data_IF_898800849402
#
_entry.id   IF_898800849402
#
_cell.length_a   1.000
_cell.length_b   1.000
_cell.length_c   1.000
_cell.angle_alpha   90.00
_cell.angle_beta   90.00
_cell.angle_gamma   90.00
#
_symmetry.space_group_name_H-M   'P 1'
#
loop_
_entity.id
_entity.type
_entity.pdbx_description
1 polymer ?
#
# COMPACT_ATOMS: atom_id res chain seq x y z
N UNK A 1 -8.33 4.99 12.08
CA UNK A 1 -7.61 3.97 12.07
C UNK A 1 -7.48 3.26 10.66
N UNK A 2 -6.18 4.15 10.13
CA UNK A 2 -6.08 3.25 8.67
C UNK A 2 -5.58 2.21 8.81
N UNK A 3 -6.39 0.95 8.36
CA UNK A 3 -5.62 -0.51 8.34
C UNK A 3 -5.36 -0.59 6.48
N UNK A 4 -3.96 0.25 6.93
CA UNK A 4 -3.27 -0.17 5.30
C UNK A 4 -2.31 -1.29 5.46
N UNK A 5 -2.77 -2.39 5.83
CA UNK A 5 -1.88 -3.83 5.52
C UNK A 5 -2.16 -4.67 4.48
N UNK A 6 -1.05 -4.35 3.49
CA UNK A 6 -1.42 -5.58 2.48
C UNK A 6 -0.30 -6.49 2.12
N UNK A 7 -1.04 -7.49 2.03
CA UNK A 7 -0.40 -8.73 1.86
C UNK A 7 0.40 -9.20 0.89
N UNK A 8 1.32 -9.66 0.80
CA UNK A 8 2.46 -10.25 -0.60
C UNK A 8 1.57 -10.60 -1.64
N UNK A 9 1.75 -10.16 -2.77
CA UNK A 9 0.62 -10.38 -4.06
C UNK A 9 -0.86 -9.58 -4.31
N UNK A 10 -0.87 -9.26 -3.40
CA UNK A 10 -2.04 -7.92 -4.09
C UNK A 10 -1.40 -7.13 -4.51
N UNK A 11 -3.32 -6.32 -5.19
CA UNK A 11 -3.23 -5.50 -5.93
C UNK A 11 -2.77 -3.98 -5.05
N UNK A 12 -1.77 -2.85 -5.89
CA UNK A 12 -1.55 -1.68 -5.26
C UNK A 12 -1.44 -0.88 -6.11
N UNK A 13 -1.81 0.59 -5.69
CA UNK A 13 -1.33 1.55 -6.60
C UNK A 13 0.18 1.86 -6.16
N UNK A 14 0.97 2.86 -6.80
CA UNK A 14 2.00 3.92 -7.30
C UNK A 14 1.95 4.20 -5.70
N UNK A 15 3.38 3.98 -4.95
CA UNK A 15 3.49 4.74 -3.61
C UNK A 15 4.50 4.28 -3.06
N UNK A 16 4.83 4.38 -1.87
CA UNK A 16 5.62 3.89 -1.25
C UNK A 16 5.06 2.57 0.55
N UNK A 17 5.64 1.69 0.26
CA UNK A 17 5.29 0.67 1.31
C UNK A 17 6.40 0.81 2.33
N UNK A 18 6.28 0.39 3.60
CA UNK A 18 7.23 -0.33 4.80
C UNK A 18 6.79 -2.10 5.03
N UNK A 19 7.55 -2.33 4.97
CA UNK A 19 6.93 -4.13 5.39
C UNK A 19 7.09 -4.07 6.71
N UNK A 20 6.18 -4.72 7.23
CA UNK A 20 5.28 -4.63 8.75
C UNK A 20 6.25 -5.46 9.40
N UNK A 21 6.95 -6.20 8.86
CA UNK A 21 7.60 -6.95 10.08
C UNK A 21 9.58 -6.73 10.00
N UNK A 22 9.96 -6.43 8.66
CA UNK A 22 11.39 -5.45 9.48
C UNK A 22 11.74 -4.12 9.09
N UNK A 23 10.31 -3.36 8.76
CA UNK A 23 10.68 -1.78 8.55
C UNK A 23 10.94 -1.72 6.84
N UNK A 24 11.42 -2.19 6.54
CA UNK A 24 12.21 -2.05 5.33
C UNK A 24 11.27 -1.01 4.05
N UNK A 25 11.86 0.23 3.64
CA UNK A 25 10.97 0.99 2.63
C UNK A 25 10.82 0.37 1.25
N UNK A 26 10.10 0.24 0.83
CA UNK A 26 9.76 0.12 -0.46
C UNK A 26 8.77 0.99 -0.95
N UNK A 27 9.39 1.38 -2.32
CA UNK A 27 8.66 2.54 -3.36
C UNK A 27 8.44 1.94 -4.75
N UNK A 28 7.50 1.37 -4.59
CA UNK A 28 7.18 0.59 -6.09
C UNK A 28 5.92 1.72 -6.93
N UNK A 29 5.97 1.06 -8.30
CA UNK A 29 4.97 1.69 -8.93
C UNK A 29 3.58 0.92 -9.59
N UNK A 30 2.45 1.10 -9.64
CA UNK A 30 0.71 0.54 -9.75
C UNK A 30 1.53 -0.62 -10.10
N UNK A 31 1.28 -1.56 -9.37
CA UNK A 31 1.34 -2.98 -9.85
C UNK A 31 0.25 -4.00 -9.35
N UNK A 32 -0.18 -4.71 -10.12
CA UNK A 32 -1.03 -5.86 -10.09
C UNK A 32 -0.68 -7.02 -8.63
N UNK A 33 0.27 -7.50 -8.74
CA UNK A 33 0.95 -7.82 -7.89
C UNK A 33 2.36 -7.56 -7.31
N UNK A 34 1.96 -6.90 -5.50
CA UNK A 34 3.17 -6.67 -4.71
C UNK A 34 4.42 -8.04 -4.65
N UNK A 35 5.45 -7.75 -5.14
CA UNK A 35 6.56 -8.98 -4.95
C UNK A 35 6.62 -8.75 -3.18
N UNK A 36 6.97 -10.19 -2.39
CA UNK A 36 7.51 -10.21 -1.35
C UNK A 36 8.61 -9.03 -0.92
N UNK A 37 8.71 -9.05 0.53
CA UNK A 37 9.84 -8.26 1.16
C UNK A 37 11.17 -8.76 0.22
N UNK A 38 12.52 -7.56 -0.23
CA UNK A 38 13.13 -8.44 -0.72
C UNK A 38 14.32 -9.21 -0.05
N UNK A 39 14.15 -8.56 1.71
CA UNK A 39 15.04 -9.10 2.70
C UNK A 39 13.99 -9.91 3.16
N UNK A 40 12.86 -10.75 2.68
CA UNK A 40 12.07 -11.53 3.09
C UNK A 40 13.02 -12.68 3.88
N UNK A 41 12.53 -13.03 5.54
CA UNK A 41 13.43 -13.92 6.40
C UNK A 41 12.16 -14.93 7.13
N UNK A 42 11.95 -15.94 7.09
CA UNK A 42 10.95 -16.69 7.49
C UNK A 42 10.85 -16.90 9.09
N UNK A 43 12.16 -16.31 9.83
CA UNK A 43 11.83 -16.41 11.49
C UNK A 43 11.53 -14.81 11.46
N UNK A 44 11.48 -13.62 11.02
CA UNK A 44 11.20 -12.41 11.38
C UNK A 44 10.11 -12.05 10.54
N UNK A 45 9.62 -12.63 9.64
CA UNK A 45 8.85 -12.19 8.71
C UNK A 45 7.27 -12.96 9.42
N UNK A 46 6.49 -12.45 10.33
CA UNK A 46 5.24 -12.77 10.80
C UNK A 46 3.89 -12.75 10.18
N UNK A 47 3.91 -11.48 9.86
CA UNK A 47 2.77 -10.83 9.07
C UNK A 47 2.85 -11.03 7.48
N UNK A 48 3.70 -11.45 6.85
CA UNK A 48 3.90 -11.17 5.72
C UNK A 48 3.32 -10.22 4.75
N UNK A 49 3.14 -8.97 5.00
CA UNK A 49 2.74 -7.49 4.68
C UNK A 49 3.32 -6.35 4.49
N UNK A 50 2.64 -5.80 3.60
CA UNK A 50 3.29 -4.00 3.38
C UNK A 50 2.38 -3.14 3.66
N UNK A 51 3.05 -2.46 5.02
CA UNK A 51 2.02 -1.08 5.63
C UNK A 51 2.29 -0.21 4.40
N UNK A 52 1.46 0.60 3.81
CA UNK A 52 1.24 1.57 3.09
C UNK A 52 1.49 3.26 3.94
N UNK A 53 2.34 3.00 3.51
CA UNK A 53 3.00 5.04 3.96
C UNK A 53 2.16 5.97 2.97
N UNK A 54 2.58 5.79 1.87
CA UNK A 54 2.23 6.61 0.70
C UNK A 54 1.83 6.16 -0.37
N UNK A 55 0.23 5.72 -0.54
CA UNK A 55 -0.18 5.18 -1.51
C UNK A 55 -1.89 5.56 -1.96
N UNK A 56 -2.40 6.42 -2.53
CA UNK A 56 -3.50 6.64 -2.41
C UNK A 56 -4.41 5.74 -2.95
N UNK A 57 -4.58 4.49 -2.44
CA UNK A 57 -5.53 3.56 -2.91
C UNK A 57 -6.85 4.13 -2.15
N UNK A 58 -7.70 5.05 -1.84
CA UNK A 58 -8.64 6.09 -2.36
C UNK A 58 -8.77 6.93 -2.81
N UNK A 59 -9.53 6.94 -4.26
CA UNK A 59 -9.65 8.49 -4.55
C UNK A 59 -10.53 9.33 -3.30
N UNK A 60 -9.86 9.98 -2.91
CA UNK A 60 -10.69 11.34 -1.85
C UNK A 60 -10.53 12.59 -2.65
N UNK A 61 -10.15 12.45 -4.20
CA UNK A 61 -10.68 13.86 -5.09
C UNK A 61 -11.66 12.98 -6.07
N UNK A 62 -12.88 12.71 -5.55
CA UNK A 62 -14.06 12.63 -6.32
C UNK A 62 -14.35 14.43 -6.69
N UNK A 63 -13.78 14.63 -8.21
CA UNK A 63 -13.83 15.84 -8.70
C UNK A 63 -14.52 16.46 -9.15
N UNK A 64 -16.16 16.01 -8.72
CA UNK A 64 -17.05 16.48 -8.68
C UNK A 64 -17.95 17.46 -7.70
N UNK A 65 -17.84 18.70 -8.20
CA UNK A 65 -17.81 19.69 -6.82
C UNK A 65 -19.63 19.84 -7.75
N UNK A 66 -20.56 19.67 -6.17
CA UNK A 66 -21.71 19.68 -6.25
C UNK A 66 -22.07 21.30 -6.74
N UNK A 67 -22.60 21.50 -7.77
CA UNK A 67 -23.03 23.04 -8.35
C UNK A 67 -24.51 22.41 -8.20
N UNK A 68 -25.40 22.36 -7.57
CA UNK A 68 -26.47 22.48 -7.26
C UNK A 68 -26.09 24.08 -7.24
N UNK A 69 -26.40 24.72 -8.31
CA UNK A 69 -27.46 26.12 -8.25
C UNK A 69 -27.66 27.13 -9.77
N UNK A 70 -28.55 26.76 -10.32
CA UNK A 70 -29.36 27.56 -10.57
C UNK A 70 -30.45 27.30 -11.76
#
# INVERSE_FOLDING_TARGET
MQKNHVPYGSDVSAGTYKCADCGREYSNQSKTSLPPCPDYQPSTHVLNGWNILSGQGNAVADPYPDQSSR
#
